data_IF_339642354027
#
_entry.id   IF_339642354027
#
_cell.length_a   1.000
_cell.length_b   1.000
_cell.length_c   1.000
_cell.angle_alpha   90.00
_cell.angle_beta   90.00
_cell.angle_gamma   90.00
#
_symmetry.space_group_name_H-M   'P 1'
#
loop_
_entity.id
_entity.type
_entity.pdbx_description
1 polymer ?
#
# COMPACT_ATOMS: atom_id res chain seq x y z
N UNK A 1 6.83 14.20 -11.16
CA UNK A 1 6.55 13.27 -10.13
C UNK A 1 7.28 12.25 -10.09
N UNK A 2 7.60 11.52 -9.39
CA UNK A 2 7.96 10.26 -9.03
C UNK A 2 6.64 9.66 -7.76
N UNK A 3 6.25 8.61 -8.34
CA UNK A 3 5.31 8.00 -6.98
C UNK A 3 5.35 6.27 -7.08
N UNK A 4 4.89 5.54 -6.16
CA UNK A 4 4.51 3.98 -6.63
C UNK A 4 3.40 3.69 -6.84
N UNK A 5 3.47 2.44 -7.05
CA UNK A 5 2.03 1.73 -7.50
C UNK A 5 2.29 0.16 -7.38
N UNK A 6 1.27 -0.31 -6.80
CA UNK A 6 0.85 -2.02 -6.64
C UNK A 6 0.08 -2.05 -7.64
N UNK A 7 0.11 -3.10 -8.56
CA UNK A 7 -0.41 -3.59 -9.60
C UNK A 7 -0.47 -5.52 -9.26
N UNK A 8 -1.59 -5.97 -9.88
CA UNK A 8 -1.71 -7.91 -10.11
C UNK A 8 -0.48 -8.17 -10.78
N UNK A 9 -0.15 -9.61 -10.85
CA UNK A 9 0.42 -10.07 -11.35
C UNK A 9 0.29 -9.75 -13.28
N UNK A 10 1.22 -9.24 -13.99
CA UNK A 10 1.04 -8.96 -15.31
C UNK A 10 1.14 -7.61 -15.20
N UNK A 11 1.59 -6.77 -14.53
CA UNK A 11 1.31 -5.19 -14.24
C UNK A 11 -0.29 -4.72 -14.72
N UNK A 12 -1.59 -5.38 -13.90
CA UNK A 12 -3.25 -4.78 -13.97
C UNK A 12 -3.10 -4.66 -12.79
N UNK A 13 -4.26 -3.29 -12.79
CA UNK A 13 -4.27 -2.26 -11.95
C UNK A 13 -5.32 -2.90 -10.95
N UNK A 14 -5.10 -3.57 -9.70
CA UNK A 14 -5.68 -4.15 -8.69
C UNK A 14 -7.91 -3.89 -9.18
N UNK A 15 -7.86 -2.40 -8.88
CA UNK A 15 -9.16 -2.04 -8.66
C UNK A 15 -9.75 -1.94 -10.41
N UNK A 16 -9.38 -1.41 -11.54
CA UNK A 16 -10.14 -0.80 -12.55
C UNK A 16 -9.70 -2.17 -13.18
N UNK A 17 -8.73 -3.35 -13.22
CA UNK A 17 -8.70 -4.16 -13.88
C UNK A 17 -8.03 -3.43 -15.38
N UNK A 18 -7.75 -2.81 -15.08
CA UNK A 18 -6.29 -2.00 -16.83
C UNK A 18 -5.25 -2.37 -16.59
N UNK A 19 -4.69 -3.06 -17.86
CA UNK A 19 -2.94 -3.88 -17.78
C UNK A 19 -2.41 -2.58 -18.21
N UNK A 20 -1.42 -2.23 -17.32
CA UNK A 20 -0.46 -1.11 -18.16
C UNK A 20 0.53 -1.33 -19.32
N UNK A 21 0.78 -0.41 -19.54
CA UNK A 21 2.25 -0.79 -20.90
C UNK A 21 3.51 -1.18 -20.27
N UNK A 22 4.46 -1.88 -20.84
CA UNK A 22 5.72 -2.45 -20.51
C UNK A 22 6.41 -0.92 -20.41
N UNK A 23 6.61 -1.04 -19.50
CA UNK A 23 7.64 0.02 -18.97
C UNK A 23 8.16 1.23 -19.54
N UNK A 24 8.16 2.48 -19.58
CA UNK A 24 8.67 3.47 -20.08
C UNK A 24 7.83 4.26 -21.11
N UNK A 25 6.48 3.07 -21.29
CA UNK A 25 5.56 3.79 -22.28
C UNK A 25 4.73 4.11 -21.03
N UNK A 26 3.78 5.38 -21.85
CA UNK A 26 2.74 5.98 -21.17
C UNK A 26 2.02 5.72 -21.16
N UNK A 27 0.51 5.26 -19.98
CA UNK A 27 -0.62 5.23 -19.89
C UNK A 27 -1.28 6.67 -19.55
N UNK A 28 -2.08 6.73 -20.63
CA UNK A 28 -3.06 8.07 -20.79
C UNK A 28 -4.30 7.82 -20.45
N UNK A 29 -4.49 8.41 -19.41
CA UNK A 29 -6.52 8.71 -19.07
C UNK A 29 -6.76 9.69 -20.01
N UNK A 30 -8.39 9.43 -20.44
CA UNK A 30 -9.04 10.17 -21.72
C UNK A 30 -10.23 11.06 -20.71
N UNK A 31 -10.27 10.74 -19.09
CA UNK A 31 -10.62 12.05 -18.42
C UNK A 31 -10.00 12.25 -17.64
N UNK A 32 -10.40 13.76 -17.06
CA UNK A 32 -9.86 14.47 -15.95
C UNK A 32 -10.19 13.92 -14.88
N UNK A 33 -8.38 13.90 -14.10
CA UNK A 33 -7.99 13.71 -12.69
C UNK A 33 -9.07 13.57 -11.95
N UNK A 34 -9.42 12.48 -11.09
CA UNK A 34 -10.44 12.14 -10.21
C UNK A 34 -10.12 10.90 -8.57
N UNK A 35 -9.75 11.74 -7.88
CA UNK A 35 -10.10 10.27 -6.70
C UNK A 35 -10.96 9.32 -7.24
N UNK A 36 -10.40 7.85 -6.90
CA UNK A 36 -10.90 7.01 -7.23
C UNK A 36 -11.94 6.54 -8.24
N UNK A 37 -11.86 7.47 -9.35
CA UNK A 37 -12.66 7.36 -10.47
C UNK A 37 -12.21 7.33 -11.92
N UNK A 38 -11.13 7.93 -11.95
CA UNK A 38 -10.38 8.26 -13.33
C UNK A 38 -9.19 8.94 -12.96
N UNK A 39 -8.34 8.82 -14.18
CA UNK A 39 -6.66 9.48 -14.12
C UNK A 39 -5.66 7.91 -13.41
N UNK A 40 -4.59 8.49 -13.53
CA UNK A 40 -3.71 7.12 -13.16
C UNK A 40 -2.88 7.48 -11.63
N UNK A 41 -3.75 6.58 -10.71
CA UNK A 41 -3.38 6.97 -9.19
C UNK A 41 -2.11 6.30 -8.65
N UNK A 42 -1.80 6.80 -8.11
CA UNK A 42 -0.31 6.46 -7.67
C UNK A 42 0.05 6.62 -5.95
N UNK A 43 0.78 6.17 -5.33
CA UNK A 43 0.94 6.56 -3.84
C UNK A 43 2.45 7.28 -3.58
N UNK A 44 2.29 8.07 -2.49
CA UNK A 44 3.81 8.39 -1.88
C UNK A 44 3.90 7.21 -1.11
N UNK A 45 5.07 7.50 -0.57
CA UNK A 45 5.62 6.46 0.36
C UNK A 45 4.64 6.32 2.12
N UNK A 46 4.25 7.41 2.20
CA UNK A 46 3.47 7.72 3.61
C UNK A 46 1.51 6.98 3.41
N UNK A 47 1.41 6.80 2.53
CA UNK A 47 0.19 6.33 1.89
C UNK A 47 0.50 4.51 1.29
N UNK A 48 1.13 4.04 1.20
CA UNK A 48 1.91 2.74 0.81
C UNK A 48 0.97 2.15 1.29
N UNK A 49 1.01 1.41 2.49
CA UNK A 49 0.00 0.57 3.24
C UNK A 49 -1.36 0.48 2.59
N UNK A 50 -1.56 1.99 1.87
CA UNK A 50 -3.47 2.27 1.27
C UNK A 50 -3.97 0.85 0.24
N UNK A 51 -2.87 0.34 -0.19
CA UNK A 51 -3.57 -0.39 -1.76
C UNK A 51 -1.99 -1.27 -2.06
N UNK A 52 -2.09 -2.36 -1.19
CA UNK A 52 -0.89 -3.08 -1.74
C UNK A 52 -1.48 -4.45 -2.65
N UNK A 53 -0.73 -4.40 -3.19
CA UNK A 53 -1.04 -6.13 -4.02
C UNK A 53 0.46 -6.57 -4.45
N UNK A 54 -0.02 -7.56 -5.49
CA UNK A 54 1.48 -8.16 -6.04
C UNK A 54 2.61 -7.88 -6.30
N UNK A 55 2.96 -6.77 -6.91
CA UNK A 55 4.01 -6.26 -7.44
C UNK A 55 4.04 -4.73 -7.17
N UNK A 56 5.12 -4.32 -6.89
CA UNK A 56 5.20 -2.91 -6.38
C UNK A 56 6.16 -2.17 -7.38
N UNK A 57 5.88 -1.11 -7.90
CA UNK A 57 6.49 -0.20 -9.33
C UNK A 57 6.78 0.72 -8.81
N UNK A 58 7.92 1.67 -9.03
CA UNK A 58 8.08 2.94 -9.33
C UNK A 58 7.69 3.28 -10.52
N UNK A 59 6.53 4.47 -10.32
CA UNK A 59 6.39 5.22 -11.24
C UNK A 59 6.53 6.85 -11.87
N UNK A 60 6.71 7.12 -12.92
CA UNK A 60 6.42 8.76 -13.25
C UNK A 60 5.34 9.27 -13.53
N UNK A 61 4.93 9.94 -13.09
CA UNK A 61 3.43 10.33 -13.60
C UNK A 61 4.21 12.28 -13.84
N UNK A 62 2.81 12.30 -14.50
CA UNK A 62 2.74 13.56 -15.80
C UNK A 62 2.24 14.12 -15.14
N UNK A 63 1.81 15.57 -14.36
CA UNK A 63 0.43 16.52 -13.84
C UNK A 63 -0.26 15.94 -13.28
N UNK A 64 0.90 15.77 -12.28
CA UNK A 64 -0.15 14.61 -10.72
C UNK A 64 0.39 15.79 -10.08
N UNK A 65 -1.42 15.58 -9.06
CA UNK A 65 -1.78 16.23 -7.57
C UNK A 65 -1.98 14.97 -6.70
N UNK A 66 -1.67 15.76 -5.43
CA UNK A 66 -2.07 15.12 -4.02
C UNK A 66 -3.66 14.99 -3.96
N UNK A 67 -4.61 14.39 -4.52
CA UNK A 67 -5.98 14.44 -3.93
C UNK A 67 -6.59 13.85 -2.94
N UNK A 68 -5.59 12.77 -1.98
CA UNK A 68 -6.25 12.78 -0.17
C UNK A 68 -4.78 12.59 -0.06
N UNK A 69 -4.94 12.56 1.13
CA UNK A 69 -3.34 12.10 2.01
C UNK A 69 -2.15 10.90 1.39
N UNK A 70 -1.31 11.54 0.67
CA UNK A 70 -0.45 10.71 0.09
C UNK A 70 -0.87 9.46 -1.20
N UNK A 71 -2.06 10.30 -1.68
CA UNK A 71 -2.43 9.58 -3.38
C UNK A 71 -2.31 10.78 -4.10
N UNK A 72 -1.51 10.42 -5.17
CA UNK A 72 -1.45 11.26 -6.14
C UNK A 72 -2.57 10.51 -7.46
N UNK A 73 -3.04 11.66 -8.32
CA UNK A 73 -3.85 10.88 -9.61
C UNK A 73 -3.21 12.35 -10.42
N UNK A 74 -3.22 11.81 -11.59
CA UNK A 74 -2.45 12.40 -12.78
C UNK A 74 -3.25 12.06 -14.11
N UNK A 75 -2.94 12.86 -15.06
CA UNK A 75 -3.39 12.17 -16.67
C UNK A 75 -2.75 11.53 -17.59
N UNK A 76 -1.33 11.02 -16.69
CA UNK A 76 -0.79 10.43 -17.56
C UNK A 76 0.60 10.07 -16.54
N UNK A 77 0.61 8.56 -16.70
CA UNK A 77 1.52 8.05 -15.84
C UNK A 77 2.70 6.85 -16.57
N UNK A 78 3.82 6.06 -16.32
CA UNK A 78 4.30 5.46 -16.84
C UNK A 78 5.44 4.79 -15.81
N UNK A 79 5.46 3.14 -15.91
CA UNK A 79 6.28 2.40 -14.97
C UNK A 79 7.50 2.45 -15.72
N UNK A 80 8.51 2.70 -14.25
CA UNK A 80 9.90 3.32 -14.17
C UNK A 80 10.48 1.95 -14.44
N UNK A 81 10.66 0.94 -13.12
CA UNK A 81 11.28 -0.13 -12.35
C UNK A 81 10.42 -0.97 -11.37
N UNK A 82 10.23 -2.19 -11.30
CA UNK A 82 10.11 -3.11 -10.05
C UNK A 82 10.98 -2.94 -8.71
N UNK A 83 10.17 -2.84 -7.80
CA UNK A 83 10.56 -2.99 -6.35
C UNK A 83 10.70 -4.39 -6.11
N UNK A 84 11.88 -4.71 -6.51
CA UNK A 84 11.93 -6.66 -6.47
C UNK A 84 12.00 -6.72 -5.10
N UNK A 85 12.29 -5.79 -4.09
CA UNK A 85 12.37 -6.07 -2.37
C UNK A 85 11.14 -5.88 -2.08
N UNK A 86 10.10 -5.53 -2.49
CA UNK A 86 8.46 -6.42 -2.28
C UNK A 86 7.92 -7.62 -3.20
N UNK A 87 8.50 -8.54 -2.30
CA UNK A 87 8.11 -9.86 -2.30
C UNK A 87 7.66 -11.17 -1.07
N UNK A 88 7.22 -11.91 -1.50
CA UNK A 88 6.70 -12.76 -0.05
C UNK A 88 7.45 -13.05 1.26
N UNK A 89 8.30 -12.88 1.34
CA UNK A 89 9.26 -12.40 2.20
C UNK A 89 9.09 -11.53 3.13
N UNK A 90 9.29 -10.12 2.30
CA UNK A 90 9.06 -9.00 3.24
C UNK A 90 7.67 -8.68 3.31
N UNK A 91 6.31 -9.33 2.78
CA UNK A 91 5.15 -9.08 2.56
C UNK A 91 4.90 -10.00 4.05
N UNK A 92 5.69 -11.00 4.42
CA UNK A 92 5.49 -11.81 5.65
C UNK A 92 5.92 -11.00 6.87
N UNK A 93 7.02 -10.27 6.53
CA UNK A 93 7.79 -8.99 7.56
C UNK A 93 7.19 -8.26 7.99
N UNK A 94 6.51 -7.96 6.87
CA UNK A 94 5.22 -6.63 7.34
C UNK A 94 4.05 -7.18 8.01
N UNK A 95 3.54 -8.35 7.28
CA UNK A 95 2.42 -8.88 8.22
C UNK A 95 2.80 -9.42 9.91
N UNK A 96 3.80 -9.36 10.20
CA UNK A 96 4.35 -9.95 11.42
C UNK A 96 4.46 -8.07 12.07
N UNK A 97 4.88 -7.92 11.79
CA UNK A 97 5.59 -6.38 12.35
C UNK A 97 4.27 -5.80 12.68
N UNK A 98 3.29 -5.77 11.75
CA UNK A 98 1.66 -5.15 11.99
C UNK A 98 1.21 -5.73 13.21
N UNK A 99 1.20 -7.43 13.33
CA UNK A 99 0.70 -7.88 14.17
C UNK A 99 1.51 -7.65 15.40
N UNK A 100 1.85 -7.53 15.73
CA UNK A 100 3.38 -7.14 17.20
C UNK A 100 3.22 -6.01 17.34
N UNK A 101 3.38 -4.88 16.39
CA UNK A 101 3.04 -3.60 16.63
C UNK A 101 1.76 -3.24 17.83
N UNK A 102 0.91 -4.19 17.42
CA UNK A 102 -0.81 -3.66 18.36
C UNK A 102 -0.83 -4.84 19.64
N UNK A 103 0.16 -5.75 19.06
CA UNK A 103 -0.12 -6.90 20.59
C UNK A 103 -0.05 -6.45 22.14
N UNK A 104 1.00 -5.36 22.04
CA UNK A 104 1.43 -5.32 23.24
C UNK A 104 0.51 -4.60 24.31
N UNK A 105 -0.29 -3.79 23.78
CA UNK A 105 -1.73 -2.36 24.22
C UNK A 105 -2.87 -3.32 24.25
N UNK A 106 -3.34 -4.21 23.51
CA UNK A 106 -4.42 -4.92 23.07
C UNK A 106 -5.09 -5.44 24.43
N UNK A 107 -6.45 -5.60 24.26
CA UNK A 107 -7.22 -6.01 25.12
C UNK A 107 -8.31 -6.21 24.56
N UNK A 108 -9.54 -7.39 25.56
CA UNK A 108 -10.83 -7.01 24.94
C UNK A 108 -10.67 -7.30 23.43
N UNK A 109 -11.55 -6.70 22.58
CA UNK A 109 -11.89 -6.99 21.18
C UNK A 109 -10.61 -6.84 20.57
N UNK A 110 -10.05 -5.85 20.87
CA UNK A 110 -8.68 -5.37 20.14
C UNK A 110 -7.81 -6.73 20.12
N UNK A 111 -7.68 -7.53 21.23
CA UNK A 111 -6.80 -8.32 21.59
C UNK A 111 -7.46 -9.76 20.56
N UNK A 112 -8.76 -9.74 20.31
CA UNK A 112 -9.44 -10.87 19.30
C UNK A 112 -8.64 -10.26 17.91
N UNK A 113 -8.72 -8.91 17.52
CA UNK A 113 -8.35 -8.07 16.26
C UNK A 113 -6.67 -8.73 15.88
N UNK A 114 -5.92 -8.39 17.37
CA UNK A 114 -4.40 -8.33 17.07
C UNK A 114 -4.13 -10.30 17.23
N UNK A 115 -4.84 -11.15 17.77
CA UNK A 115 -4.61 -12.72 17.64
C UNK A 115 -4.83 -13.14 16.32
N UNK A 116 -6.14 -12.55 15.70
CA UNK A 116 -6.62 -13.18 14.47
C UNK A 116 -5.34 -12.55 13.49
N UNK A 117 -4.69 -11.45 13.58
CA UNK A 117 -3.47 -10.71 12.78
C UNK A 117 -2.47 -11.49 12.98
N UNK A 118 -2.11 -11.92 14.43
CA UNK A 118 -0.70 -12.98 14.06
C UNK A 118 -0.99 -14.01 13.67
N UNK A 119 -2.44 -14.51 14.00
CA UNK A 119 -2.04 -15.82 13.12
C UNK A 119 -1.95 -16.05 11.60
N UNK A 120 -2.64 -14.57 11.11
CA UNK A 120 -2.87 -15.03 9.63
C UNK A 120 -1.44 -14.47 8.69
N UNK A 121 -0.95 -13.80 9.70
CA UNK A 121 0.88 -13.44 9.39
C UNK A 121 1.75 -14.50 8.94
N UNK A 122 1.23 -15.60 9.95
CA UNK A 122 2.53 -17.00 9.27
C UNK A 122 1.87 -17.23 7.57
N UNK A 123 1.02 -16.76 7.44
CA UNK A 123 0.98 -17.77 5.98
C UNK A 123 0.69 -16.57 5.30
N UNK A 124 0.89 -15.05 4.96
CA UNK A 124 0.81 -14.34 4.40
C UNK A 124 1.87 -13.89 3.15
N UNK A 125 1.66 -13.56 2.13
CA UNK A 125 2.27 -13.39 1.04
C UNK A 125 2.50 -12.20 0.41
N UNK A 126 2.98 -11.81 -0.81
CA UNK A 126 3.13 -10.22 -1.67
C UNK A 126 1.46 -10.77 -2.32
N UNK A 127 0.59 -10.05 -1.84
CA UNK A 127 -0.62 -10.30 -2.49
C UNK A 127 -1.49 -9.73 -1.19
N UNK A 128 -2.63 -9.41 -1.19
CA UNK A 128 -4.13 -8.99 -0.38
C UNK A 128 -3.63 -9.82 0.61
N UNK A 129 -3.27 -11.33 1.45
CA UNK A 129 -2.89 -11.79 2.54
C UNK A 129 -2.08 -10.43 3.52
N UNK A 130 -1.25 -10.20 3.05
CA UNK A 130 -0.22 -8.68 3.54
C UNK A 130 -1.66 -8.22 4.04
N UNK A 131 -1.87 -7.57 3.23
CA UNK A 131 -3.12 -5.99 3.61
C UNK A 131 -4.55 -6.91 4.68
N UNK A 132 -4.81 -7.50 4.33
CA UNK A 132 -5.87 -8.31 5.49
C UNK A 132 -4.91 -7.96 6.81
N UNK A 133 -4.19 -8.60 7.09
CA UNK A 133 -3.52 -8.35 8.18
C UNK A 133 -3.37 -7.21 8.65
N UNK A 134 -3.12 -6.34 7.62
CA UNK A 134 -2.46 -4.66 8.08
C UNK A 134 -4.32 -4.01 8.66
N UNK A 135 -5.03 -4.54 8.09
CA UNK A 135 -6.04 -3.74 8.31
C UNK A 135 -6.30 -4.44 9.89
N UNK A 136 -6.62 -5.64 10.05
CA UNK A 136 -6.89 -5.97 11.46
C UNK A 136 -6.27 -5.48 12.32
N UNK A 137 -4.94 -5.38 11.87
CA UNK A 137 -3.57 -4.48 13.15
C UNK A 137 -4.63 -3.01 13.26
N UNK A 138 -5.09 -2.62 11.83
CA UNK A 138 -5.40 -1.30 12.50
C UNK A 138 -6.46 -1.12 13.03
N UNK A 139 -7.57 -1.92 12.77
CA UNK A 139 -8.94 -2.31 14.09
C UNK A 139 -8.57 -2.83 15.29
N UNK A 140 -7.51 -3.15 15.81
CA UNK A 140 -7.14 -3.16 16.72
C UNK A 140 -6.70 -2.35 17.75
N UNK A 141 -5.87 -1.32 16.47
CA UNK A 141 -5.64 -0.06 17.12
C UNK A 141 -6.55 0.83 17.44
N UNK A 142 -7.37 0.55 16.37
CA UNK A 142 -9.03 1.58 16.28
C UNK A 142 -9.62 1.17 17.74
N UNK A 143 -9.86 0.16 18.42
CA UNK A 143 -10.48 -0.85 19.42
C UNK A 143 -9.89 -0.29 20.53
N UNK A 144 -8.08 0.20 20.61
CA UNK A 144 -7.50 0.66 21.54
C UNK A 144 -7.69 1.70 21.88
N UNK A 145 -7.70 2.66 20.80
CA UNK A 145 -7.61 4.35 20.73
C UNK A 145 -8.26 5.14 20.20
N UNK A 146 -9.66 6.04 19.57
CA UNK A 146 -9.92 6.91 18.27
C UNK A 146 -9.19 7.11 17.89
N UNK A 147 -9.20 7.05 16.62
CA UNK A 147 -8.35 7.26 15.55
C UNK A 147 -6.91 5.99 15.47
N UNK A 148 -6.93 5.28 16.04
CA UNK A 148 -5.61 4.43 16.06
C UNK A 148 -5.60 3.86 14.60
N UNK A 149 -6.94 3.24 14.24
CA UNK A 149 -6.81 3.08 12.93
C UNK A 149 -5.90 3.70 11.55
N UNK A 150 -5.88 5.07 11.35
CA UNK A 150 -5.06 5.96 10.54
C UNK A 150 -3.50 5.99 11.12
N UNK A 151 -3.59 5.93 12.13
CA UNK A 151 -2.36 6.18 13.20
C UNK A 151 -1.13 4.92 12.60
N UNK A 152 -1.92 3.67 13.07
CA UNK A 152 -1.45 2.79 12.60
C UNK A 152 -0.78 2.40 11.26
N UNK A 153 -2.33 2.80 9.92
CA UNK A 153 -1.88 3.05 8.51
C UNK A 153 -0.82 3.63 8.45
N UNK A 154 -0.48 4.65 8.94
CA UNK A 154 0.71 5.33 8.88
C UNK A 154 1.99 4.88 8.63
N UNK A 155 2.18 4.48 10.40
CA UNK A 155 2.99 3.48 10.81
C UNK A 155 3.30 2.49 10.01
N UNK A 156 2.32 1.71 9.24
CA UNK A 156 2.55 0.72 8.38
C UNK A 156 3.02 1.27 7.05
N UNK A 157 3.09 1.94 6.45
CA UNK A 157 3.21 2.91 5.22
C UNK A 157 4.63 2.87 5.49
N UNK A 158 5.10 3.75 6.86
CA UNK A 158 6.12 4.20 6.99
C UNK A 158 7.09 2.95 7.60
N UNK A 159 6.81 1.85 7.87
CA UNK A 159 7.75 0.75 7.95
C UNK A 159 7.52 -0.02 6.85
N UNK A 160 6.86 -0.08 5.51
CA UNK A 160 6.84 -0.69 4.35
C UNK A 160 8.11 0.48 3.15
N UNK A 161 8.09 1.80 3.70
CA UNK A 161 9.01 2.64 2.93
C UNK A 161 10.26 2.92 3.31
N UNK A 162 10.48 2.35 4.68
CA UNK A 162 12.00 1.96 5.09
C UNK A 162 12.70 0.61 4.55
N UNK A 163 11.57 -0.18 5.00
CA UNK A 163 12.35 -1.55 4.36
C UNK A 163 12.49 -2.02 3.12
N UNK A 164 11.57 -1.40 2.59
CA UNK A 164 11.92 -1.21 0.77
C UNK A 164 12.68 -0.37 0.02
N UNK A 165 13.48 0.89 1.05
CA UNK A 165 14.60 1.73 0.31
C UNK A 165 13.60 2.30 -0.43
N UNK A 166 12.37 2.53 -0.14
CA UNK A 166 11.99 3.99 -1.45
C UNK A 166 11.73 5.20 -0.36
N UNK A 167 12.38 6.27 -0.54
CA UNK A 167 12.91 7.07 0.68
C UNK A 167 11.49 8.27 0.46
N UNK A 168 11.62 8.99 1.95
CA UNK A 168 10.47 9.52 2.17
C UNK A 168 10.93 10.74 2.04
N UNK A 169 11.74 11.21 0.95
CA UNK A 169 12.37 12.45 0.68
C UNK A 169 12.32 12.90 -0.49
N UNK A 170 10.76 13.78 -0.25
CA UNK A 170 10.75 14.26 -1.98
C UNK A 170 10.33 15.83 -1.21
#
# INVERSE_FOLDING_TARGET
MEALKFLRPGRVAPFAKVPWPRPGTWLESESRPKLCRSGVHALLPDALATWIAEELWRVELDGGEELAPGIVVAPRGRLVSRVEEWNDATARDFARSSAEHVRAGARGRAAEYAADAAAAAESAVADYTATAVGYMAAHAAEAMTPGGFVAERRWQSHWLAVRLGVDVHG
#
